data_IF_953426879729
#
_entry.id   IF_953426879729
#
_cell.length_a   1.000
_cell.length_b   1.000
_cell.length_c   1.000
_cell.angle_alpha   90.00
_cell.angle_beta   90.00
_cell.angle_gamma   90.00
#
_symmetry.space_group_name_H-M   'P 1'
#
loop_
_entity.id
_entity.type
_entity.pdbx_description
1 polymer ?
#
# COMPACT_ATOMS: atom_id res chain seq x y z
N UNK A 1 23.66 -53.82 39.32
CA UNK A 1 25.23 -53.05 38.42
C UNK A 1 25.01 -51.83 38.15
N UNK A 2 25.42 -50.88 39.27
CA UNK A 2 26.44 -49.99 39.05
C UNK A 2 26.25 -48.66 38.74
N UNK A 3 25.79 -47.68 39.42
CA UNK A 3 26.57 -46.45 40.43
C UNK A 3 27.69 -45.74 39.53
N UNK A 4 27.76 -44.81 39.65
CA UNK A 4 28.32 -44.13 40.62
C UNK A 4 28.19 -41.78 39.73
N UNK A 5 27.31 -41.53 40.31
CA UNK A 5 27.98 -40.15 41.45
C UNK A 5 28.91 -39.37 40.80
N UNK A 6 28.82 -37.54 41.30
CA UNK A 6 29.73 -36.83 41.87
C UNK A 6 28.87 -35.58 41.83
N UNK A 7 28.12 -35.07 42.40
CA UNK A 7 28.84 -34.60 43.54
C UNK A 7 28.81 -33.22 43.47
N UNK A 8 27.55 -31.93 44.53
CA UNK A 8 27.33 -30.65 44.41
C UNK A 8 28.56 -30.34 45.76
N UNK A 9 29.05 -28.97 45.49
CA UNK A 9 29.22 -28.11 46.78
C UNK A 9 29.30 -26.99 46.66
N UNK A 10 27.92 -26.16 46.87
CA UNK A 10 27.82 -25.29 48.25
C UNK A 10 29.13 -24.00 48.30
N UNK A 11 27.99 -22.43 47.94
CA UNK A 11 27.75 -21.80 49.11
C UNK A 11 28.69 -21.28 49.28
N UNK A 12 28.59 -19.52 49.75
CA UNK A 12 27.84 -18.44 49.93
C UNK A 12 27.74 -16.94 49.81
N UNK A 13 26.86 -16.06 49.92
CA UNK A 13 26.60 -15.17 50.07
C UNK A 13 26.99 -14.36 50.88
N UNK A 14 27.62 -12.84 51.02
CA UNK A 14 27.69 -11.82 51.78
C UNK A 14 28.55 -10.86 51.53
N UNK A 15 28.69 -9.43 51.70
CA UNK A 15 27.43 -8.67 52.08
C UNK A 15 28.11 -6.77 52.10
N UNK A 16 26.96 -6.34 51.35
CA UNK A 16 27.29 -4.88 52.03
C UNK A 16 27.97 -3.52 51.92
N UNK A 17 28.52 -2.72 51.46
CA UNK A 17 28.60 -1.07 51.99
C UNK A 17 28.96 0.07 50.74
N UNK A 18 27.51 1.05 50.51
CA UNK A 18 28.13 2.20 50.53
C UNK A 18 28.19 3.35 51.69
N UNK A 19 28.84 4.00 51.41
CA UNK A 19 29.32 5.44 51.75
C UNK A 19 29.71 6.97 50.96
N UNK A 20 29.19 7.49 50.88
CA UNK A 20 28.51 9.01 51.91
C UNK A 20 29.50 10.02 52.22
N UNK A 21 29.07 10.90 50.99
CA UNK A 21 29.21 12.34 51.26
C UNK A 21 29.70 13.02 53.14
N UNK A 22 30.98 13.53 52.67
CA UNK A 22 31.06 14.92 53.37
C UNK A 22 32.27 15.89 53.13
N UNK A 23 31.96 17.19 52.67
CA UNK A 23 31.54 18.50 53.92
C UNK A 23 33.05 19.47 53.76
N UNK A 24 33.28 20.21 52.29
CA UNK A 24 33.38 22.17 52.17
C UNK A 24 34.29 22.70 53.13
N UNK A 25 34.46 24.30 52.55
CA UNK A 25 35.64 25.15 53.32
C UNK A 25 36.72 25.19 52.99
N UNK A 26 37.39 26.09 52.48
CA UNK A 26 36.96 27.42 51.76
C UNK A 26 37.99 28.58 51.61
N UNK A 27 37.06 29.76 50.91
CA UNK A 27 38.10 31.07 50.57
C UNK A 27 39.35 31.06 49.28
N UNK A 28 38.86 32.10 48.52
CA UNK A 28 39.87 33.28 48.27
C UNK A 28 41.09 33.23 48.26
N UNK A 29 41.84 33.42 46.96
CA UNK A 29 42.69 34.49 46.99
C UNK A 29 42.83 35.04 45.66
N UNK A 30 42.27 36.07 44.73
CA UNK A 30 43.02 37.01 43.96
C UNK A 30 43.30 36.67 42.83
N UNK A 31 41.98 37.57 41.45
CA UNK A 31 43.28 38.10 40.31
C UNK A 31 44.08 38.81 40.75
N UNK A 32 45.09 38.84 39.32
CA UNK A 32 45.08 39.76 38.34
C UNK A 32 45.37 39.24 36.90
N UNK A 33 44.61 39.77 35.65
CA UNK A 33 45.32 40.12 34.41
C UNK A 33 46.03 39.48 33.23
N UNK A 34 45.19 39.50 32.60
CA UNK A 34 45.31 39.40 30.57
C UNK A 34 46.79 39.19 30.52
N UNK A 35 46.69 38.21 29.17
CA UNK A 35 46.81 38.19 27.74
C UNK A 35 46.20 36.53 27.04
N UNK A 36 46.04 36.69 25.86
CA UNK A 36 45.75 35.53 25.53
C UNK A 36 44.21 35.35 24.42
N UNK A 37 44.84 36.29 23.16
CA UNK A 37 44.16 36.00 21.76
C UNK A 37 43.79 34.55 21.62
N UNK A 38 42.53 34.59 21.45
CA UNK A 38 41.73 33.04 20.84
C UNK A 38 40.28 33.00 20.67
N UNK A 39 40.03 33.59 19.29
CA UNK A 39 38.70 33.99 18.79
C UNK A 39 37.95 32.49 19.12
N UNK A 40 37.13 32.08 20.14
CA UNK A 40 36.42 31.06 19.84
C UNK A 40 35.60 31.49 18.61
N UNK A 41 35.27 29.97 17.85
CA UNK A 41 34.52 30.21 16.96
C UNK A 41 33.25 30.63 16.79
N UNK A 42 33.01 32.45 16.56
CA UNK A 42 31.76 32.86 16.55
C UNK A 42 30.87 32.29 16.47
N UNK A 43 29.94 31.54 17.02
CA UNK A 43 28.33 31.08 16.88
C UNK A 43 27.90 32.30 15.25
N UNK A 44 27.80 31.70 14.48
CA UNK A 44 27.11 31.39 13.53
C UNK A 44 26.18 32.68 13.21
N UNK A 45 26.30 34.07 13.10
CA UNK A 45 25.25 35.06 12.99
C UNK A 45 23.60 34.33 12.73
N UNK A 46 22.24 35.14 13.48
CA UNK A 46 21.17 34.54 13.57
C UNK A 46 20.25 34.15 12.54
N UNK A 47 21.04 34.99 11.25
CA UNK A 47 20.25 34.54 10.00
C UNK A 47 21.05 33.50 9.08
N UNK A 48 22.05 32.73 9.56
CA UNK A 48 22.81 31.70 8.49
C UNK A 48 21.75 30.21 9.59
N UNK A 49 21.94 30.84 11.07
CA UNK A 49 20.91 29.52 11.83
C UNK A 49 19.91 29.14 11.13
N UNK A 50 18.89 30.68 10.90
CA UNK A 50 17.55 30.72 10.32
C UNK A 50 17.55 30.10 9.18
N UNK A 51 18.41 30.36 7.76
CA UNK A 51 18.50 29.82 6.93
C UNK A 51 18.67 28.47 6.62
N UNK A 52 19.41 27.83 7.44
CA UNK A 52 19.62 26.25 7.56
C UNK A 52 18.34 25.74 8.25
N UNK A 53 17.91 26.31 8.99
CA UNK A 53 16.44 25.65 9.92
C UNK A 53 15.56 25.70 8.47
N UNK A 54 15.27 27.00 8.22
CA UNK A 54 14.37 26.80 6.93
C UNK A 54 14.62 26.04 5.42
N UNK A 55 16.01 25.63 4.95
CA UNK A 55 16.23 24.18 4.45
C UNK A 55 16.09 22.69 5.25
N UNK A 56 16.05 22.53 6.54
CA UNK A 56 15.38 21.80 7.22
C UNK A 56 14.01 21.68 7.48
N UNK A 57 13.42 22.90 7.45
CA UNK A 57 11.71 22.87 7.70
C UNK A 57 11.23 22.14 6.29
N UNK A 58 11.84 22.97 5.01
CA UNK A 58 11.83 22.33 3.84
C UNK A 58 11.20 20.93 3.49
N UNK A 59 12.94 20.21 4.10
CA UNK A 59 13.16 18.59 3.95
C UNK A 59 11.98 17.89 4.79
N UNK A 60 11.64 18.74 6.37
CA UNK A 60 11.00 17.91 6.78
C UNK A 60 9.02 18.24 6.60
N UNK A 61 9.00 19.33 5.90
CA UNK A 61 7.14 19.23 4.64
C UNK A 61 7.89 17.91 3.84
N UNK A 62 8.87 17.75 3.21
CA UNK A 62 8.75 16.54 2.46
C UNK A 62 8.44 15.46 2.49
N UNK A 63 9.45 14.75 3.93
CA UNK A 63 8.96 13.47 5.01
C UNK A 63 7.82 13.81 5.21
N UNK A 64 7.24 14.64 5.96
CA UNK A 64 5.09 14.75 6.10
C UNK A 64 4.63 14.52 5.08
N UNK A 65 5.06 15.00 3.93
CA UNK A 65 4.20 14.84 2.69
C UNK A 65 4.68 13.25 2.00
N UNK A 66 5.84 12.47 1.87
CA UNK A 66 6.63 11.71 2.04
C UNK A 66 5.51 10.10 2.89
N UNK A 67 4.87 10.47 4.47
CA UNK A 67 4.44 9.78 5.23
C UNK A 67 3.19 9.44 4.80
N UNK A 68 2.39 9.56 3.42
CA UNK A 68 1.28 9.16 3.29
C UNK A 68 1.47 9.07 1.26
N UNK A 69 0.92 7.94 1.26
CA UNK A 69 0.75 7.77 -0.36
C UNK A 69 -0.04 9.04 -1.00
N UNK A 70 0.60 9.67 -2.07
CA UNK A 70 -0.41 10.71 -3.04
C UNK A 70 -1.88 10.08 -3.04
N UNK A 71 -2.27 8.69 -3.28
CA UNK A 71 -3.91 8.78 -3.17
C UNK A 71 -4.22 8.84 -2.16
N UNK A 72 -3.57 8.61 -0.69
CA UNK A 72 -4.47 8.53 0.44
C UNK A 72 -4.45 10.43 0.91
N UNK A 73 -3.45 10.96 0.29
CA UNK A 73 -4.03 12.46 0.69
C UNK A 73 -4.87 12.85 -0.03
N UNK A 74 -5.16 12.91 -1.63
CA UNK A 74 -5.87 13.04 -2.56
C UNK A 74 -7.57 12.70 -1.91
N UNK A 75 -7.60 11.52 -1.47
CA UNK A 75 -8.61 10.47 -0.88
C UNK A 75 -9.20 11.51 0.68
N UNK A 76 -8.40 11.96 1.36
CA UNK A 76 -8.47 12.48 2.65
C UNK A 76 -8.87 13.87 2.85
N UNK A 77 -8.37 15.01 0.94
CA UNK A 77 -8.57 15.67 1.57
C UNK A 77 -10.31 15.75 0.58
N UNK A 78 -10.54 14.97 0.05
CA UNK A 78 -12.21 14.51 -0.87
C UNK A 78 -12.82 14.60 0.33
N UNK A 79 -12.07 13.47 1.50
CA UNK A 79 -13.35 13.26 2.61
C UNK A 79 -13.76 14.57 3.08
N UNK A 80 -12.41 15.12 3.69
CA UNK A 80 -12.52 16.31 4.49
C UNK A 80 -13.59 17.53 4.16
N UNK A 81 -13.30 17.36 2.06
CA UNK A 81 -14.07 18.26 1.45
C UNK A 81 -15.85 18.04 1.62
N UNK A 82 -15.99 16.88 1.80
CA UNK A 82 -17.44 16.24 1.47
C UNK A 82 -17.88 16.25 3.39
N UNK A 83 -16.94 16.03 4.32
CA UNK A 83 -17.62 16.78 5.76
C UNK A 83 -18.32 17.85 6.17
N UNK A 84 -17.14 18.93 5.89
CA UNK A 84 -16.88 20.03 5.77
C UNK A 84 -18.46 20.70 5.24
N UNK A 85 -18.65 20.53 3.65
CA UNK A 85 -19.73 20.56 2.84
C UNK A 85 -20.93 19.63 3.53
N UNK A 86 -21.19 18.86 4.02
CA UNK A 86 -22.43 18.17 5.07
C UNK A 86 -22.70 19.08 6.36
N UNK A 87 -21.20 19.56 7.00
CA UNK A 87 -21.59 20.45 8.08
C UNK A 87 -22.15 21.73 8.06
N UNK A 88 -21.51 22.48 6.75
CA UNK A 88 -22.16 23.52 6.51
C UNK A 88 -23.79 23.69 6.58
N UNK A 89 -24.28 22.21 5.11
CA UNK A 89 -25.63 21.99 4.97
C UNK A 89 -26.13 22.12 6.34
N UNK A 90 -25.83 21.25 7.22
CA UNK A 90 -26.32 20.58 8.49
C UNK A 90 -26.56 22.18 9.55
N UNK A 91 -25.91 22.96 9.30
CA UNK A 91 -25.63 24.49 10.23
C UNK A 91 -24.97 23.78 11.04
N UNK A 92 -23.87 23.15 10.63
CA UNK A 92 -22.87 22.84 11.77
C UNK A 92 -21.78 23.09 11.29
N UNK A 93 -21.29 23.96 12.47
CA UNK A 93 -19.56 23.74 12.56
C UNK A 93 -18.59 22.69 12.17
N UNK A 94 -17.69 22.58 11.31
CA UNK A 94 -16.89 21.09 11.47
C UNK A 94 -15.21 21.34 12.64
N UNK A 95 -14.98 23.19 13.04
CA UNK A 95 -14.30 22.81 13.93
C UNK A 95 -14.94 23.72 15.45
N UNK A 96 -14.62 23.44 16.37
CA UNK A 96 -13.78 21.98 16.70
C UNK A 96 -14.40 20.74 16.89
N UNK A 97 -13.41 19.57 17.26
CA UNK A 97 -13.72 18.19 16.56
C UNK A 97 -14.47 17.84 17.85
N UNK A 98 -16.35 18.20 17.28
CA UNK A 98 -17.55 17.48 18.32
C UNK A 98 -17.59 16.16 17.89
N UNK A 99 -17.37 15.55 19.19
CA UNK A 99 -18.04 13.75 18.94
C UNK A 99 -19.15 13.54 18.04
N UNK A 100 -20.27 14.08 18.96
CA UNK A 100 -21.69 14.61 18.25
C UNK A 100 -21.64 14.66 17.04
N UNK A 101 -20.81 15.99 16.36
CA UNK A 101 -21.33 16.33 14.91
C UNK A 101 -20.69 15.00 14.11
N UNK A 102 -19.42 14.08 14.96
CA UNK A 102 -18.83 13.06 13.94
C UNK A 102 -19.82 11.88 13.84
N UNK A 103 -20.65 12.20 14.92
CA UNK A 103 -21.49 10.43 14.76
C UNK A 103 -22.61 10.69 14.21
N UNK A 104 -22.96 12.40 14.02
CA UNK A 104 -23.89 12.50 13.32
C UNK A 104 -24.06 12.66 11.30
N UNK A 105 -22.69 13.23 11.53
CA UNK A 105 -22.58 13.05 9.82
C UNK A 105 -22.28 11.09 9.33
N UNK A 106 -21.69 10.32 10.04
CA UNK A 106 -21.52 8.98 10.29
C UNK A 106 -22.79 7.99 10.02
N UNK A 107 -23.99 8.78 10.81
CA UNK A 107 -25.08 8.25 10.77
C UNK A 107 -25.86 8.55 8.96
N UNK A 108 -25.55 9.91 8.94
CA UNK A 108 -25.84 10.49 7.22
C UNK A 108 -25.13 9.95 6.62
N UNK A 109 -24.23 9.27 6.57
CA UNK A 109 -23.20 8.60 5.58
C UNK A 109 -23.65 7.43 5.37
N UNK A 110 -24.31 6.60 6.65
CA UNK A 110 -24.95 4.94 6.76
C UNK A 110 -26.07 5.16 6.23
N UNK A 111 -27.30 6.51 6.34
CA UNK A 111 -28.24 6.07 6.12
C UNK A 111 -28.67 7.04 4.03
N UNK A 112 -27.45 7.32 3.61
CA UNK A 112 -27.43 8.32 2.58
C UNK A 112 -28.00 9.64 2.57
N UNK A 113 -28.41 10.00 3.62
CA UNK A 113 -28.76 11.61 3.78
C UNK A 113 -27.87 12.45 3.73
N UNK A 114 -26.40 11.93 3.58
CA UNK A 114 -25.04 12.88 4.02
C UNK A 114 -25.33 13.75 2.84
N UNK A 115 -25.58 13.29 1.76
CA UNK A 115 -25.47 14.50 -0.09
C UNK A 115 -26.99 13.72 -0.31
N UNK A 116 -27.66 14.77 -1.04
CA UNK A 116 -29.23 14.27 -1.66
C UNK A 116 -28.85 13.94 -3.14
N UNK A 117 -29.68 12.93 -3.47
CA UNK A 117 -29.76 11.47 -4.20
C UNK A 117 -28.57 10.50 -4.37
N UNK A 118 -27.51 10.41 -3.39
CA UNK A 118 -26.45 9.98 -3.73
C UNK A 118 -26.83 8.22 -1.93
N UNK A 119 -26.40 7.15 -2.62
CA UNK A 119 -26.60 5.88 -1.86
C UNK A 119 -25.78 5.93 -0.48
N UNK A 120 -26.57 5.08 0.54
CA UNK A 120 -25.81 5.31 1.36
C UNK A 120 -24.18 4.50 1.08
N UNK A 121 -23.26 4.89 2.52
CA UNK A 121 -22.00 4.77 2.03
C UNK A 121 -21.60 3.21 2.98
N UNK A 122 -20.71 2.41 2.12
CA UNK A 122 -20.35 1.32 2.95
C UNK A 122 -19.74 1.55 4.11
N UNK A 123 -19.80 0.72 5.12
CA UNK A 123 -19.02 0.30 6.73
C UNK A 123 -17.58 0.77 6.26
N UNK A 124 -17.04 0.39 4.92
CA UNK A 124 -15.67 0.41 5.12
C UNK A 124 -15.35 1.70 4.50
N UNK A 125 -16.43 2.48 3.90
CA UNK A 125 -16.20 4.06 3.11
C UNK A 125 -16.26 4.80 4.49
N UNK A 126 -17.09 4.61 5.62
CA UNK A 126 -17.62 5.56 6.65
C UNK A 126 -16.43 5.17 7.74
N UNK A 127 -15.51 3.98 7.44
CA UNK A 127 -14.46 4.07 8.69
C UNK A 127 -12.90 4.62 8.22
N UNK A 128 -12.88 4.44 6.78
CA UNK A 128 -11.84 5.57 6.17
C UNK A 128 -12.38 7.09 5.68
N UNK A 129 -13.42 7.20 5.56
CA UNK A 129 -14.17 8.75 6.28
C UNK A 129 -13.33 9.12 7.82
N UNK A 130 -13.45 8.29 8.49
CA UNK A 130 -13.51 8.44 10.05
C UNK A 130 -11.98 8.65 10.32
N UNK A 131 -10.87 7.61 9.79
CA UNK A 131 -9.59 7.84 9.95
C UNK A 131 -9.00 9.04 9.06
N UNK A 132 -9.91 9.53 7.86
CA UNK A 132 -9.02 10.84 7.31
C UNK A 132 -9.60 12.17 8.21
N UNK A 133 -11.12 11.80 8.77
CA UNK A 133 -11.16 13.32 9.45
C UNK A 133 -10.00 13.43 11.03
N UNK A 134 -9.54 12.33 11.66
CA UNK A 134 -8.53 12.15 13.11
C UNK A 134 -7.55 12.47 11.94
N UNK A 135 -6.95 12.32 10.66
CA UNK A 135 -5.98 13.07 10.41
C UNK A 135 -6.07 14.29 9.49
N UNK A 136 -7.06 14.81 9.30
CA UNK A 136 -6.90 16.22 8.99
C UNK A 136 -7.25 17.45 10.52
N UNK A 137 -7.65 16.58 11.72
CA UNK A 137 -7.73 17.41 12.99
C UNK A 137 -6.51 16.70 13.36
N UNK A 138 -5.91 15.70 13.27
CA UNK A 138 -4.33 16.21 14.02
C UNK A 138 -3.50 16.77 13.11
N UNK A 139 -3.70 17.67 11.70
CA UNK A 139 -3.19 17.81 10.74
C UNK A 139 -3.06 19.80 11.37
N UNK A 140 -4.39 19.66 12.12
CA UNK A 140 -4.54 20.91 12.69
C UNK A 140 -4.31 21.36 14.54
N UNK A 141 -3.43 20.33 14.68
CA UNK A 141 -3.19 20.66 16.16
C UNK A 141 -4.78 19.70 17.28
N UNK A 142 -5.57 19.34 16.76
CA UNK A 142 -6.70 19.19 17.53
C UNK A 142 -6.42 17.30 17.28
N UNK A 143 -7.08 16.94 17.83
CA UNK A 143 -7.27 15.44 18.65
C UNK A 143 -8.57 15.15 18.54
N UNK A 144 -9.28 14.32 17.57
CA UNK A 144 -10.77 13.36 17.36
C UNK A 144 -10.52 12.02 18.13
N UNK A 145 -11.32 11.55 19.40
CA UNK A 145 -11.08 10.45 20.19
C UNK A 145 -12.33 9.77 19.40
N UNK A 146 -11.48 8.68 18.76
CA UNK A 146 -12.57 7.81 17.79
C UNK A 146 -13.31 6.90 18.96
N UNK A 147 -12.84 6.84 20.15
CA UNK A 147 -13.20 5.58 20.98
C UNK A 147 -14.35 7.03 21.85
N UNK A 148 -15.05 7.77 21.75
CA UNK A 148 -15.40 8.50 22.71
C UNK A 148 -16.83 7.97 22.12
N UNK A 149 -17.88 7.86 22.92
CA UNK A 149 -19.56 7.28 22.72
C UNK A 149 -20.21 7.31 21.81
N UNK A 150 -20.31 9.04 21.34
CA UNK A 150 -21.16 9.05 20.72
C UNK A 150 -20.46 9.19 18.88
N UNK A 151 -19.36 8.32 18.64
CA UNK A 151 -18.50 7.42 17.49
C UNK A 151 -18.65 6.19 17.57
N UNK A 152 -18.24 5.61 18.81
CA UNK A 152 -17.87 4.51 18.82
C UNK A 152 -19.46 3.10 18.76
N UNK A 153 -20.45 4.17 19.89
CA UNK A 153 -21.61 3.48 19.50
C UNK A 153 -22.31 3.36 18.31
N UNK A 154 -22.42 4.72 17.93
CA UNK A 154 -23.16 4.98 16.37
C UNK A 154 -22.08 3.69 15.26
N UNK A 155 -21.03 3.66 15.27
CA UNK A 155 -20.13 3.02 14.39
C UNK A 155 -20.14 1.26 14.50
N UNK A 156 -20.55 0.85 15.94
CA UNK A 156 -20.74 -0.28 16.30
C UNK A 156 -22.33 -0.61 15.93
N UNK A 157 -23.36 0.33 16.45
CA UNK A 157 -24.49 0.05 15.16
C UNK A 157 -24.29 -0.47 13.88
N UNK A 158 -23.52 0.62 13.29
CA UNK A 158 -23.88 1.09 11.40
C UNK A 158 -22.84 -0.93 11.28
N UNK A 159 -21.89 -1.08 11.97
CA UNK A 159 -21.61 -2.39 11.90
C UNK A 159 -22.56 -3.66 11.59
N UNK A 160 -23.53 -3.49 12.90
CA UNK A 160 -24.21 -4.41 13.02
C UNK A 160 -25.60 -4.25 11.94
N UNK A 161 -25.91 -3.22 11.76
CA UNK A 161 -27.08 -3.42 10.51
C UNK A 161 -26.56 -3.21 9.14
N UNK A 162 -25.44 -3.15 8.67
CA UNK A 162 -24.86 -2.55 7.36
C UNK A 162 -24.00 -3.08 7.05
N UNK A 163 -22.95 -3.80 7.87
CA UNK A 163 -21.73 -4.41 7.67
C UNK A 163 -22.27 -5.60 6.40
N UNK A 164 -21.81 -6.00 4.99
CA UNK A 164 -21.73 -7.63 4.41
C UNK A 164 -20.61 -7.41 4.40
N UNK A 165 -20.69 -9.03 4.18
CA UNK A 165 -19.22 -9.24 3.82
C UNK A 165 -18.28 -8.60 2.32
N UNK A 166 -16.91 -8.46 2.39
CA UNK A 166 -16.36 -7.81 1.78
C UNK A 166 -16.97 -8.21 -0.18
N UNK A 167 -17.09 -7.53 -0.85
CA UNK A 167 -17.49 -8.05 -2.04
C UNK A 167 -15.80 -8.27 -2.47
N UNK A 168 -15.35 -9.69 -2.91
CA UNK A 168 -14.21 -10.33 -3.53
C UNK A 168 -14.27 -9.67 -5.02
N UNK A 169 -13.47 -9.25 -5.73
CA UNK A 169 -13.60 -8.88 -7.34
C UNK A 169 -13.32 -10.77 -7.52
N UNK A 170 -13.29 -10.77 -9.15
CA UNK A 170 -13.74 -12.00 -9.50
C UNK A 170 -12.24 -12.34 -10.05
N UNK A 171 -11.49 -13.29 -9.39
CA UNK A 171 -9.68 -14.21 -9.85
C UNK A 171 -9.92 -14.16 -11.12
N UNK A 172 -9.02 -13.83 -12.37
CA UNK A 172 -8.53 -14.14 -13.51
C UNK A 172 -7.92 -15.40 -12.99
N UNK A 173 -8.68 -16.00 -14.13
CA UNK A 173 -7.67 -17.80 -14.04
C UNK A 173 -6.09 -17.82 -15.42
N UNK A 174 -5.32 -18.59 -15.06
CA UNK A 174 -4.63 -18.64 -15.82
C UNK A 174 -5.04 -18.88 -17.31
N UNK A 175 -5.91 -19.47 -17.32
CA UNK A 175 -6.91 -19.93 -18.97
C UNK A 175 -7.52 -18.59 -19.31
N UNK A 176 -8.45 -17.47 -18.46
CA UNK A 176 -8.29 -16.33 -18.92
C UNK A 176 -7.40 -15.03 -19.36
N UNK A 177 -6.24 -15.47 -18.66
CA UNK A 177 -5.33 -14.79 -18.95
C UNK A 177 -5.03 -14.62 -20.36
N UNK A 178 -5.06 -16.46 -20.80
CA UNK A 178 -4.36 -16.74 -21.89
C UNK A 178 -5.29 -16.08 -23.37
N UNK A 179 -6.63 -16.02 -22.85
CA UNK A 179 -7.68 -15.69 -23.89
C UNK A 179 -7.75 -14.19 -23.70
N UNK A 180 -7.58 -13.35 -22.62
CA UNK A 180 -7.06 -12.09 -22.47
C UNK A 180 -6.07 -11.53 -22.89
N UNK A 181 -4.83 -12.10 -23.42
CA UNK A 181 -3.92 -11.49 -24.10
C UNK A 181 -4.18 -11.85 -25.74
N UNK A 182 -4.83 -12.94 -26.16
CA UNK A 182 -5.29 -13.20 -27.30
C UNK A 182 -5.82 -12.40 -27.86
N UNK A 183 -6.92 -11.67 -27.23
CA UNK A 183 -7.92 -10.10 -27.93
C UNK A 183 -6.94 -8.95 -28.37
N UNK A 184 -5.36 -8.91 -27.93
CA UNK A 184 -4.43 -7.68 -27.94
C UNK A 184 -3.85 -8.07 -29.45
N UNK A 185 -4.03 -6.79 -30.19
CA UNK A 185 -2.94 -6.58 -31.45
C UNK A 185 -1.65 -6.70 -30.92
N UNK A 186 -1.20 -7.66 -32.05
CA UNK A 186 0.37 -8.08 -31.66
C UNK A 186 1.06 -7.14 -32.50
N UNK A 187 0.63 -7.03 -33.25
CA UNK A 187 1.41 -6.14 -34.74
C UNK A 187 1.20 -4.04 -34.56
N UNK A 188 1.09 -3.62 -33.36
CA UNK A 188 0.72 -2.64 -32.48
C UNK A 188 1.50 -2.17 -30.94
N UNK A 189 2.40 -1.51 -31.06
CA UNK A 189 3.17 -1.04 -29.96
C UNK A 189 2.11 -1.24 -28.24
N UNK A 190 0.92 -0.62 -28.63
CA UNK A 190 -0.04 -0.53 -27.62
C UNK A 190 -0.40 -1.94 -27.23
N UNK A 191 -0.71 -2.80 -28.33
CA UNK A 191 -0.87 -4.10 -27.85
C UNK A 191 0.18 -5.16 -27.07
N UNK A 192 1.41 -4.77 -27.66
CA UNK A 192 2.68 -5.34 -26.87
C UNK A 192 2.76 -4.81 -25.76
N UNK A 193 2.57 -3.70 -25.54
CA UNK A 193 2.90 -3.25 -24.13
C UNK A 193 2.21 -3.53 -23.28
N UNK A 194 0.11 -3.62 -23.63
CA UNK A 194 -0.63 -4.19 -22.89
C UNK A 194 -0.74 -5.75 -22.32
N UNK A 195 -0.30 -6.05 -23.44
CA UNK A 195 0.10 -8.14 -23.51
C UNK A 195 1.29 -7.30 -22.11
N UNK A 196 2.55 -7.46 -22.29
CA UNK A 196 3.65 -7.58 -21.34
C UNK A 196 2.47 -7.27 -19.77
N UNK A 197 1.90 -6.00 -19.65
CA UNK A 197 1.05 -5.43 -18.60
C UNK A 197 0.68 -6.65 -18.01
N UNK A 198 -0.41 -6.99 -18.72
CA UNK A 198 -1.29 -8.34 -17.97
C UNK A 198 -0.47 -9.52 -17.66
N UNK A 199 0.38 -9.53 -18.50
CA UNK A 199 1.11 -11.32 -17.92
C UNK A 199 2.07 -10.53 -16.99
N UNK A 200 2.93 -9.40 -16.65
CA UNK A 200 3.48 -9.42 -15.82
C UNK A 200 2.71 -9.18 -14.68
N UNK A 201 1.94 -8.60 -14.66
CA UNK A 201 0.73 -8.14 -13.43
C UNK A 201 -0.27 -9.68 -13.01
N UNK A 202 -0.27 -10.66 -14.05
CA UNK A 202 -0.87 -11.26 -13.19
C UNK A 202 0.37 -12.16 -12.79
N UNK A 203 1.70 -12.49 -13.26
CA UNK A 203 2.67 -13.80 -12.66
C UNK A 203 3.37 -12.95 -11.82
N UNK A 204 3.47 -11.73 -11.75
CA UNK A 204 4.07 -11.22 -10.14
C UNK A 204 2.75 -10.76 -9.60
N UNK A 205 1.97 -10.75 -9.48
CA UNK A 205 0.61 -11.06 -8.45
C UNK A 205 0.21 -9.41 -8.14
N UNK A 206 1.15 -8.29 -8.91
CA UNK A 206 1.30 -6.91 -9.11
C UNK A 206 -0.24 -5.82 -8.49
N UNK A 207 -0.15 -5.06 -8.00
CA UNK A 207 -1.14 -4.18 -7.72
C UNK A 207 -0.90 -3.21 -8.84
N UNK A 208 -1.98 -2.51 -9.60
CA UNK A 208 -2.00 -1.66 -10.24
C UNK A 208 -0.84 -1.01 -10.58
N UNK A 209 -0.71 0.29 -8.74
CA UNK A 209 -0.13 0.94 -8.95
C UNK A 209 1.59 0.33 -9.09
N UNK A 210 2.25 -0.75 -8.53
CA UNK A 210 3.02 -1.32 -8.60
C UNK A 210 3.55 -1.78 -9.98
N UNK A 211 2.21 -2.27 -10.63
CA UNK A 211 2.31 -2.00 -12.74
C UNK A 211 3.16 -0.82 -13.09
N UNK A 212 2.62 0.02 -12.65
CA UNK A 212 3.35 1.11 -13.83
C UNK A 212 4.09 2.13 -12.81
N UNK A 213 4.54 1.82 -12.07
CA UNK A 213 5.63 2.10 -11.00
C UNK A 213 6.91 1.53 -10.99
N UNK A 214 6.93 0.62 -12.34
CA UNK A 214 8.07 -0.27 -13.09
C UNK A 214 8.98 0.78 -13.85
N UNK A 215 10.04 1.12 -13.19
CA UNK A 215 11.48 1.54 -14.68
C UNK A 215 12.20 0.35 -14.79
N UNK A 216 12.86 0.58 -15.73
CA UNK A 216 14.04 -0.08 -16.52
C UNK A 216 14.69 -0.34 -15.42
N UNK A 217 15.67 0.07 -14.76
CA UNK A 217 16.47 0.11 -13.50
C UNK A 217 16.26 0.83 -12.46
N UNK A 218 17.15 0.75 -11.35
CA UNK A 218 17.29 1.33 -9.70
C UNK A 218 17.12 3.12 -10.47
N UNK A 219 16.43 3.63 -9.92
CA UNK A 219 17.41 5.47 -9.78
C UNK A 219 16.75 5.94 -10.55
N UNK A 220 16.07 5.46 -12.12
CA UNK A 220 15.65 6.25 -12.90
C UNK A 220 15.17 7.60 -12.96
N UNK A 221 14.15 7.67 -12.14
CA UNK A 221 12.60 8.56 -12.16
C UNK A 221 12.21 8.97 -10.65
N UNK A 222 12.45 10.11 -9.99
CA UNK A 222 11.70 10.39 -8.53
C UNK A 222 10.42 9.99 -7.83
N UNK A 223 9.43 9.76 -9.11
CA UNK A 223 7.98 8.96 -9.32
C UNK A 223 8.20 7.21 -9.05
N UNK A 224 9.28 6.98 -9.45
CA UNK A 224 9.94 5.47 -9.53
C UNK A 224 9.76 5.05 -8.27
N UNK A 225 8.56 3.36 -8.29
CA UNK A 225 8.39 2.41 -7.32
C UNK A 225 9.13 1.03 -7.26
N UNK A 226 9.47 1.14 -8.40
CA UNK A 226 10.64 -0.06 -8.20
C UNK A 226 10.97 -0.34 -9.70
N UNK A 227 11.69 -1.40 -9.95
CA UNK A 227 12.30 -1.70 -11.12
C UNK A 227 12.40 -3.25 -11.70
N UNK A 228 12.66 -3.49 -12.70
CA UNK A 228 12.95 -4.75 -13.39
C UNK A 228 14.44 -5.55 -13.52
N UNK A 229 14.66 -6.86 -13.26
CA UNK A 229 16.37 -7.09 -13.37
C UNK A 229 15.55 -8.43 -14.37
N UNK A 230 16.20 -8.32 -15.40
CA UNK A 230 15.73 -9.75 -16.49
C UNK A 230 17.08 -10.52 -16.45
N UNK A 231 16.77 -11.93 -15.85
CA UNK A 231 17.95 -12.83 -15.63
C UNK A 231 17.19 -14.21 -16.76
N UNK A 232 18.17 -15.34 -16.77
CA UNK A 232 18.36 -16.43 -17.89
C UNK A 232 16.91 -16.86 -17.88
N UNK A 233 16.97 -17.63 -15.78
CA UNK A 233 15.30 -18.05 -15.66
C UNK A 233 14.24 -17.49 -15.76
N UNK A 234 14.30 -15.80 -15.59
CA UNK A 234 13.07 -15.36 -15.10
C UNK A 234 12.88 -13.62 -15.07
N UNK A 235 12.80 -12.88 -14.08
CA UNK A 235 12.67 -11.57 -13.80
C UNK A 235 12.49 -11.38 -12.47
N UNK A 236 13.36 -10.79 -11.98
CA UNK A 236 13.34 -10.17 -10.44
C UNK A 236 12.73 -9.09 -10.70
N UNK A 237 11.47 -8.80 -10.05
CA UNK A 237 10.69 -7.08 -9.71
C UNK A 237 11.03 -6.94 -8.23
N UNK A 238 11.98 -5.30 -8.45
CA UNK A 238 12.02 -4.93 -6.81
C UNK A 238 10.60 -3.69 -6.98
N UNK A 239 10.15 -3.88 -5.68
CA UNK A 239 9.10 -3.01 -5.43
C UNK A 239 9.05 -2.45 -3.78
N UNK A 240 8.47 -0.88 -4.15
CA UNK A 240 8.43 -0.11 -2.89
C UNK A 240 6.80 -0.82 -2.96
N UNK A 241 6.64 -1.44 -1.56
CA UNK A 241 5.18 -1.73 -1.12
C UNK A 241 4.85 0.01 0.14
N UNK A 242 3.67 -0.50 0.94
CA UNK A 242 3.37 -0.11 1.71
C UNK A 242 4.31 -0.35 2.92
N UNK A 243 4.71 -1.17 3.12
CA UNK A 243 5.06 -1.91 4.11
C UNK A 243 6.91 -1.65 4.20
N UNK A 244 7.64 -0.84 3.16
CA UNK A 244 9.18 -1.62 2.65
C UNK A 244 9.43 -2.17 0.90
N UNK A 245 10.49 -2.13 1.26
CA UNK A 245 10.76 -3.10 -0.12
C UNK A 245 10.69 -4.53 -0.07
N UNK A 246 10.22 -5.03 -1.48
CA UNK A 246 10.19 -6.32 -1.56
C UNK A 246 10.59 -6.80 -2.05
N UNK A 247 11.10 -8.31 -3.10
CA UNK A 247 11.27 -8.56 -4.48
C UNK A 247 10.55 -9.91 -4.65
N UNK A 248 10.00 -9.35 -6.47
CA UNK A 248 8.89 -10.53 -6.62
C UNK A 248 9.78 -11.30 -7.84
N UNK A 249 10.09 -12.98 -7.85
CA UNK A 249 10.36 -13.44 -8.81
C UNK A 249 9.00 -13.90 -9.84
N UNK A 250 9.78 -13.89 -10.90
CA UNK A 250 8.41 -13.79 -12.13
C UNK A 250 9.51 -15.04 -12.62
N UNK A 251 8.92 -16.56 -13.15
CA UNK A 251 9.46 -17.06 -13.66
C UNK A 251 9.24 -17.06 -15.29
N UNK A 252 10.18 -17.80 -16.25
CA UNK A 252 9.83 -17.84 -17.73
C UNK A 252 8.57 -18.47 -18.08
N UNK A 253 7.26 -18.29 -18.86
CA UNK A 253 6.63 -19.28 -19.10
C UNK A 253 6.51 -20.28 -19.90
N UNK A 254 5.88 -21.10 -20.36
CA UNK A 254 6.00 -22.52 -21.20
C UNK A 254 5.87 -22.42 -22.45
N UNK A 255 5.04 -20.79 -22.64
CA UNK A 255 5.18 -20.71 -24.27
C UNK A 255 5.49 -19.27 -24.70
N UNK A 256 6.37 -19.29 -25.11
CA UNK A 256 6.53 -17.71 -25.85
C UNK A 256 5.38 -16.63 -26.08
N UNK A 257 4.18 -17.46 -26.41
CA UNK A 257 2.91 -16.89 -26.62
C UNK A 257 2.42 -16.12 -25.19
N UNK A 258 2.66 -16.77 -24.25
CA UNK A 258 2.30 -16.56 -23.11
C UNK A 258 3.76 -16.30 -21.55
N UNK A 259 4.63 -16.05 -21.93
CA UNK A 259 5.36 -16.02 -20.76
C UNK A 259 6.06 -14.18 -20.76
N UNK A 260 5.71 -13.74 -19.67
CA UNK A 260 5.86 -12.68 -18.77
C UNK A 260 7.14 -12.02 -19.89
N UNK A 261 8.31 -12.49 -19.31
CA UNK A 261 9.77 -12.14 -19.71
C UNK A 261 9.95 -11.99 -21.33
N UNK A 262 9.43 -12.56 -22.04
CA UNK A 262 9.34 -12.55 -23.41
C UNK A 262 8.63 -11.55 -24.11
N UNK A 263 7.23 -11.16 -23.17
CA UNK A 263 6.59 -10.08 -23.56
C UNK A 263 7.60 -8.79 -23.04
N UNK A 264 7.72 -8.81 -21.93
CA UNK A 264 8.75 -7.81 -21.40
C UNK A 264 9.88 -7.27 -22.21
N UNK A 265 10.92 -8.07 -23.19
CA UNK A 265 11.49 -8.09 -23.70
C UNK A 265 10.93 -7.64 -25.08
N UNK A 266 10.40 -8.28 -25.52
CA UNK A 266 9.49 -7.72 -26.82
C UNK A 266 9.42 -6.61 -26.63
N UNK A 267 8.29 -5.69 -25.89
CA UNK A 267 7.95 -4.47 -25.80
C UNK A 267 9.28 -3.49 -25.10
N UNK A 268 10.06 -3.54 -24.67
CA UNK A 268 11.34 -2.91 -24.54
C UNK A 268 11.98 -2.83 -25.95
N UNK A 269 12.35 -3.71 -26.77
CA UNK A 269 12.44 -3.90 -27.97
C UNK A 269 11.91 -3.18 -29.03
N UNK A 270 10.78 -3.27 -28.95
CA UNK A 270 10.04 -2.58 -30.44
C UNK A 270 9.71 -1.02 -29.62
N UNK A 271 9.42 -0.89 -28.50
CA UNK A 271 9.30 0.45 -27.96
C UNK A 271 10.19 1.28 -27.26
N UNK A 272 11.65 0.84 -28.36
CA UNK A 272 13.05 1.44 -27.91
C UNK A 272 13.17 2.31 -26.53
N UNK A 273 13.02 1.50 -25.85
CA UNK A 273 13.38 2.09 -24.27
C UNK A 273 14.48 1.47 -23.86
N UNK A 274 15.17 3.13 -23.31
CA UNK A 274 16.75 2.79 -22.93
C UNK A 274 16.87 3.13 -21.24
N UNK A 275 15.77 4.04 -20.95
CA UNK A 275 15.76 4.65 -19.43
C UNK A 275 14.32 4.97 -18.95
N UNK A 276 14.25 5.10 -18.21
CA UNK A 276 12.56 5.59 -17.34
C UNK A 276 11.46 4.39 -17.30
N UNK A 277 10.58 5.16 -16.94
CA UNK A 277 9.47 4.16 -16.91
C UNK A 277 9.87 2.92 -18.08
N UNK A 278 8.83 1.65 -17.39
CA UNK A 278 8.50 0.51 -18.13
C UNK A 278 7.63 0.66 -18.93
N UNK A 279 6.34 1.59 -18.29
CA UNK A 279 5.21 1.10 -19.24
C UNK A 279 4.78 2.45 -19.53
N UNK A 280 4.51 3.18 -20.59
CA UNK A 280 4.32 4.38 -20.90
C UNK A 280 3.15 4.59 -21.37
N UNK A 281 2.61 6.03 -21.94
CA UNK A 281 1.73 6.25 -22.52
C UNK A 281 2.12 5.96 -24.40
N UNK A 282 1.04 5.12 -24.52
CA UNK A 282 1.34 5.05 -26.41
C UNK A 282 0.12 5.60 -27.10
N UNK A 283 0.59 6.42 -28.02
CA UNK A 283 -0.53 7.56 -28.80
C UNK A 283 -0.60 7.20 -30.10
N UNK A 284 -0.93 7.76 -31.14
CA UNK A 284 -0.94 7.88 -33.02
C UNK A 284 -1.51 6.23 -33.19
N UNK A 285 -2.53 5.99 -32.89
CA UNK A 285 -3.02 4.79 -32.91
C UNK A 285 -2.35 3.18 -32.78
N UNK A 286 -1.52 3.59 -31.65
CA UNK A 286 -0.82 2.76 -30.91
C UNK A 286 0.50 2.89 -31.90
N UNK A 287 0.91 3.37 -32.55
CA UNK A 287 1.97 3.34 -33.03
C UNK A 287 3.40 4.52 -32.70
N UNK A 288 3.02 5.27 -31.87
CA UNK A 288 4.04 5.87 -30.94
C UNK A 288 3.87 5.88 -29.42
N UNK A 289 5.33 6.15 -28.84
CA UNK A 289 5.07 5.86 -27.67
C UNK A 289 6.34 6.94 -26.50
N UNK A 290 5.14 7.32 -25.93
CA UNK A 290 5.66 8.66 -25.07
C UNK A 290 6.97 8.66 -23.92
N UNK A 291 7.34 9.77 -23.54
CA UNK A 291 7.95 9.61 -22.32
C UNK A 291 7.49 9.48 -20.97
N UNK A 292 6.37 9.57 -20.63
CA UNK A 292 5.44 9.81 -19.45
C UNK A 292 5.23 8.35 -19.06
N UNK A 293 5.71 8.00 -17.70
CA UNK A 293 4.55 7.00 -17.25
C UNK A 293 3.18 6.73 -17.26
N UNK A 294 2.68 5.32 -17.27
CA UNK A 294 1.08 5.40 -17.38
C UNK A 294 0.30 5.80 -16.40
N UNK A 295 -0.98 6.17 -16.46
CA UNK A 295 -1.54 6.42 -15.15
C UNK A 295 -2.06 4.91 -14.80
N UNK A 296 -1.95 4.27 -13.65
CA UNK A 296 -2.93 3.40 -13.00
C UNK A 296 -4.06 2.75 -13.24
N UNK A 297 -5.04 3.80 -13.79
CA UNK A 297 -6.32 3.60 -14.02
C UNK A 297 -6.18 3.15 -15.72
N UNK A 298 -5.23 3.20 -16.46
CA UNK A 298 -5.49 2.38 -17.42
C UNK A 298 -5.43 0.90 -17.35
N UNK A 299 -4.48 0.17 -16.08
CA UNK A 299 -4.28 -0.91 -15.89
C UNK A 299 -5.69 -1.32 -16.02
N UNK A 300 -6.98 -1.18 -15.07
CA UNK A 300 -7.95 -1.24 -14.95
C UNK A 300 -9.28 -1.91 -15.97
N UNK A 301 -8.74 -0.46 -16.84
CA UNK A 301 -9.43 -0.30 -17.97
C UNK A 301 -9.05 -1.50 -18.98
N UNK A 302 -7.41 -1.45 -18.90
CA UNK A 302 -7.28 -3.04 -20.10
C UNK A 302 -7.49 -4.08 -19.71
N UNK A 303 -7.59 -4.35 -18.29
CA UNK A 303 -7.72 -6.01 -17.57
C UNK A 303 -9.59 -5.70 -18.06
N UNK A 304 -10.49 -4.95 -17.48
CA UNK A 304 -12.01 -5.08 -17.79
C UNK A 304 -12.07 -4.92 -19.55
N UNK A 305 -11.41 -4.30 -20.32
CA UNK A 305 -11.79 -4.74 -21.97
C UNK A 305 -11.46 -5.66 -22.97
N UNK A 306 -10.18 -6.57 -21.86
CA UNK A 306 -9.60 -7.79 -22.26
C UNK A 306 -10.24 -8.87 -21.44
N UNK A 307 -10.77 -8.95 -20.81
CA UNK A 307 -11.83 -9.74 -19.83
C UNK A 307 -13.01 -9.51 -20.69
N UNK A 308 -13.79 -8.35 -21.27
CA UNK A 308 -15.05 -8.16 -21.74
C UNK A 308 -14.35 -9.28 -22.97
N UNK A 309 -14.21 -8.64 -23.94
CA UNK A 309 -13.35 -9.52 -25.35
C UNK A 309 -13.40 -10.92 -25.31
N UNK A 310 -12.73 -11.04 -24.11
CA UNK A 310 -12.41 -12.56 -24.23
C UNK A 310 -13.24 -13.06 -23.45
N UNK A 311 -14.76 -12.96 -23.54
CA UNK A 311 -15.73 -13.63 -22.99
C UNK A 311 -16.03 -14.43 -21.39
N UNK A 312 -14.32 -13.56 -20.67
CA UNK A 312 -14.43 -14.76 -19.65
C UNK A 312 -15.66 -14.10 -18.46
N UNK A 313 -16.09 -15.69 -18.01
CA UNK A 313 -17.34 -15.31 -17.61
C UNK A 313 -18.61 -15.04 -18.52
N UNK A 314 -18.57 -15.57 -19.66
CA UNK A 314 -19.87 -15.73 -20.28
C UNK A 314 -21.25 -15.95 -19.84
N UNK A 315 -21.27 -16.52 -18.57
CA UNK A 315 -22.63 -16.60 -17.62
C UNK A 315 -22.85 -15.83 -17.49
N UNK A 316 -22.39 -14.49 -17.16
CA UNK A 316 -23.23 -13.50 -16.52
C UNK A 316 -23.36 -12.08 -17.52
N UNK A 317 -24.04 -11.45 -17.33
CA UNK A 317 -24.32 -10.56 -17.99
C UNK A 317 -23.47 -9.32 -17.92
N UNK A 318 -23.42 -8.61 -19.17
CA UNK A 318 -21.92 -7.28 -19.56
C UNK A 318 -22.22 -6.30 -18.42
N UNK A 319 -23.15 -6.18 -17.66
CA UNK A 319 -22.98 -5.16 -15.97
C UNK A 319 -22.74 -5.96 -15.25
N UNK A 320 -22.98 -7.60 -14.80
CA UNK A 320 -22.34 -7.60 -14.20
C UNK A 320 -20.98 -8.24 -13.97
N UNK A 321 -20.24 -8.53 -15.19
CA UNK A 321 -19.10 -8.65 -15.49
C UNK A 321 -18.16 -7.18 -15.58
N UNK A 322 -18.69 -6.74 -16.01
CA UNK A 322 -18.15 -4.96 -15.86
C UNK A 322 -17.75 -4.57 -13.87
N UNK A 323 -18.98 -5.46 -13.21
CA UNK A 323 -18.95 -5.07 -11.70
C UNK A 323 -17.77 -6.12 -10.90
N UNK A 324 -17.57 -7.12 -12.09
CA UNK A 324 -16.83 -8.07 -10.84
C UNK A 324 -15.12 -8.30 -11.27
N UNK A 325 -14.75 -7.46 -12.46
CA UNK A 325 -13.19 -7.43 -12.77
C UNK A 325 -12.37 -5.88 -12.42
N UNK A 326 -11.74 -5.89 -12.37
CA UNK A 326 -10.96 -4.87 -11.49
C UNK A 326 -9.13 -5.03 -11.76
N UNK A 327 -8.60 -4.10 -11.71
CA UNK A 327 -6.75 -4.28 -11.97
C UNK A 327 -6.69 -4.93 -10.29
N UNK A 328 -7.25 -5.38 -9.39
CA UNK A 328 -7.22 -6.47 -8.62
C UNK A 328 -7.30 -7.92 -8.98
N UNK A 329 -7.84 -8.09 -9.63
CA UNK A 329 -8.53 -9.85 -10.48
C UNK A 329 -7.01 -10.14 -10.68
N UNK A 330 -6.19 -9.50 -11.44
CA UNK A 330 -5.14 -10.21 -11.51
C UNK A 330 -4.27 -10.85 -10.75
N UNK A 331 -4.12 -9.57 -9.47
CA UNK A 331 -3.52 -10.48 -7.89
C UNK A 331 -3.92 -11.66 -7.64
N UNK A 332 -5.52 -11.05 -7.52
CA UNK A 332 -6.45 -12.13 -6.94
C UNK A 332 -6.10 -13.52 -8.12
N UNK A 333 -5.82 -13.95 -8.98
CA UNK A 333 -5.77 -14.66 -9.77
C UNK A 333 -4.49 -15.88 -9.71
N UNK A 334 -3.08 -15.00 -9.46
CA UNK A 334 -2.10 -15.34 -8.75
C UNK A 334 -2.84 -16.47 -7.69
N UNK A 335 -3.10 -15.39 -6.46
CA UNK A 335 -3.20 -15.97 -4.98
C UNK A 335 -3.89 -17.14 -5.56
N UNK A 336 -4.81 -17.54 -6.27
CA UNK A 336 -5.98 -18.07 -6.21
C UNK A 336 -5.52 -19.22 -6.87
N UNK A 337 -4.67 -19.29 -8.01
CA UNK A 337 -4.80 -20.48 -8.96
C UNK A 337 -3.03 -20.79 -8.42
N UNK A 338 -1.66 -20.54 -7.51
CA UNK A 338 -0.86 -20.99 -7.70
C UNK A 338 -0.74 -22.08 -6.00
N UNK A 339 -1.00 -23.56 -6.69
CA UNK A 339 -0.68 -24.79 -5.72
C UNK A 339 0.38 -24.64 -4.59
N UNK A 340 0.83 -23.47 -4.16
CA UNK A 340 1.77 -23.42 -2.95
C UNK A 340 1.28 -23.30 -1.89
N UNK A 341 2.46 -23.63 -0.73
CA UNK A 341 2.54 -23.54 0.17
C UNK A 341 1.89 -21.67 1.00
N UNK A 342 1.49 -21.37 1.61
CA UNK A 342 0.60 -20.20 2.17
C UNK A 342 1.61 -18.86 2.33
N UNK A 343 2.86 -20.08 2.92
CA UNK A 343 4.04 -18.69 3.22
C UNK A 343 4.66 -17.92 1.83
N UNK A 344 5.08 -18.55 0.91
CA UNK A 344 5.13 -18.61 -0.33
C UNK A 344 4.56 -17.56 -1.04
N UNK A 345 3.45 -17.91 -1.01
CA UNK A 345 2.19 -16.82 -1.72
C UNK A 345 2.15 -15.75 -0.81
N UNK A 346 2.07 -15.63 0.31
CA UNK A 346 2.32 -14.33 1.40
C UNK A 346 3.15 -13.21 0.91
N UNK A 347 4.66 -14.25 0.28
CA UNK A 347 6.25 -13.52 0.32
C UNK A 347 5.88 -12.90 -0.84
N UNK A 348 5.48 -13.48 -1.80
CA UNK A 348 5.40 -12.91 -3.38
C UNK A 348 4.30 -11.93 -3.53
N UNK A 349 3.21 -12.40 -2.69
CA UNK A 349 2.13 -10.76 -2.73
C UNK A 349 2.55 -10.17 -1.62
N UNK A 350 3.63 -10.21 -0.84
CA UNK A 350 3.71 -9.17 0.47
C UNK A 350 2.55 -8.77 1.34
N UNK A 351 1.70 -9.38 1.76
CA UNK A 351 0.84 -9.42 2.75
C UNK A 351 1.29 -9.62 3.82
N UNK A 352 0.52 -8.24 4.32
CA UNK A 352 1.13 -7.83 5.60
C UNK A 352 0.75 -9.21 7.09
N UNK A 353 0.17 -9.88 6.29
CA UNK A 353 -0.26 -11.31 7.86
C UNK A 353 -0.72 -12.37 6.65
N UNK A 354 -0.44 -13.42 7.15
CA UNK A 354 -1.43 -14.98 6.87
C UNK A 354 -2.94 -14.64 6.52
N UNK A 355 -3.58 -14.66 7.44
CA UNK A 355 -5.44 -13.89 7.38
C UNK A 355 -5.47 -13.48 5.97
N UNK A 356 -4.64 -12.16 5.43
CA UNK A 356 -4.84 -11.81 3.73
C UNK A 356 -4.74 -12.57 2.67
N UNK A 357 -4.03 -13.44 3.17
CA UNK A 357 -3.70 -14.91 2.04
C UNK A 357 -4.57 -15.72 2.11
N UNK A 358 -5.01 -16.66 3.30
CA UNK A 358 -6.33 -17.45 3.74
C UNK A 358 -7.66 -17.14 3.26
N UNK A 359 -7.79 -15.65 2.71
CA UNK A 359 -9.15 -15.06 2.25
C UNK A 359 -9.10 -16.01 0.48
N UNK A 360 -7.54 -16.23 -0.19
CA UNK A 360 -7.44 -16.56 -1.20
C UNK A 360 -8.23 -18.41 -1.45
N UNK A 361 -6.97 -18.61 -0.28
CA UNK A 361 -7.24 -19.95 0.03
C UNK A 361 -8.35 -20.96 0.33
N UNK A 362 -9.37 -20.29 0.75
CA UNK A 362 -10.36 -20.90 1.12
C UNK A 362 -11.78 -20.94 0.18
N UNK A 363 -11.22 -19.80 -1.25
CA UNK A 363 -11.91 -19.94 -2.34
C UNK A 363 -11.79 -20.97 -2.99
N UNK A 364 -10.46 -21.69 -2.93
CA UNK A 364 -9.95 -22.98 -3.58
C UNK A 364 -10.08 -23.52 -3.20
N UNK A 365 -9.81 -24.17 -1.91
CA UNK A 365 -9.73 -24.98 -1.13
C UNK A 365 -11.31 -25.43 -0.84
N UNK A 366 -12.28 -24.92 -1.31
CA UNK A 366 -14.06 -25.04 -0.65
C UNK A 366 -14.32 -26.36 -1.13
N UNK A 367 -14.71 -27.05 -0.24
CA UNK A 367 -15.35 -28.24 0.02
C UNK A 367 -13.99 -29.34 0.06
N UNK A 368 -12.53 -29.24 -0.79
CA UNK A 368 -11.77 -30.29 -0.67
C UNK A 368 -11.05 -30.34 0.65
N UNK A 369 -11.01 -29.50 1.47
CA UNK A 369 -10.79 -29.81 3.04
C UNK A 369 -12.05 -29.87 3.46
N UNK A 370 -12.96 -30.81 3.82
CA UNK A 370 -14.59 -30.71 4.67
C UNK A 370 -14.68 -31.94 5.59
N UNK A 371 -15.11 -30.88 6.62
CA UNK A 371 -15.02 -31.10 8.25
C UNK A 371 -16.06 -32.43 8.01
N UNK A 372 -17.27 -31.95 7.14
CA UNK A 372 -18.27 -32.79 7.22
C UNK A 372 -17.76 -34.27 6.52
N UNK A 373 -17.37 -34.42 5.52
CA UNK A 373 -16.34 -36.08 5.16
C UNK A 373 -15.57 -36.66 6.20
N UNK A 374 -14.55 -35.52 6.68
CA UNK A 374 -13.90 -36.35 7.93
C UNK A 374 -14.61 -36.28 9.00
N UNK A 375 -15.88 -36.19 9.01
CA UNK A 375 -16.86 -36.34 10.49
C UNK A 375 -17.56 -37.38 10.03
N UNK A 376 -17.92 -38.11 8.62
CA UNK A 376 -18.49 -39.18 8.51
C UNK A 376 -19.75 -39.13 7.82
N UNK A 377 -20.41 -37.64 7.86
CA UNK A 377 -21.31 -37.15 7.47
C UNK A 377 -21.55 -36.87 5.63
#
# INVERSE_FOLDING_TARGET
MAQIIEQNTEIHVEKTSALSLSTASGRDVSSPEVSGDSPLPSLAGPDQTLAHLAGLADRARGYVEAASSANTRKAYASDWKHFSAWCRRSGLSPLPPHPHTVGLYITACASGAAERGVKPNSVSTIERRLSSLSWNYAQRGLTLDRKDRHIATVMAGIRNSHARPPVQKEAVMAEDIISMVETLDRGSLRGLRDRAMLLVGFAGGLRRSEIVGLDLKAEQTEDGRGWIEILNKGMLVTLRGKTGWREVEIGRGSSNSTCPIVAVETWIKFAKLAHGPLFRRVTGQGKAVGSERLNGKEVARLVKRTAMAAGVRGDLSEIERAFKFSGHSLRAGLASSADVDERYVQKQLGHASAEMTRRYQRRRDRFRVNLTKASGL
#
